data_IF_090215454532
#
_entry.id   IF_090215454532
#
_cell.length_a   1.000
_cell.length_b   1.000
_cell.length_c   1.000
_cell.angle_alpha   90.00
_cell.angle_beta   90.00
_cell.angle_gamma   90.00
#
_symmetry.space_group_name_H-M   'P 1'
#
loop_
_entity.id
_entity.type
_entity.pdbx_description
1 polymer ?
#
# COMPACT_ATOMS: atom_id res chain seq x y z
N UNK A 1 -8.52 -10.13 24.68
CA UNK A 1 -8.13 -9.78 23.41
C UNK A 1 -8.82 -8.58 22.44
N UNK A 2 -7.60 -8.28 21.67
CA UNK A 2 -7.64 -6.29 21.57
C UNK A 2 -8.92 -6.35 20.71
N UNK A 3 -9.71 -5.32 20.97
CA UNK A 3 -10.88 -4.98 19.84
C UNK A 3 -10.39 -4.52 18.72
N UNK A 4 -9.91 -5.29 17.90
CA UNK A 4 -9.33 -5.05 16.42
C UNK A 4 -10.41 -4.40 15.39
N UNK A 5 -11.80 -4.44 15.80
CA UNK A 5 -12.71 -3.91 14.70
C UNK A 5 -12.57 -2.35 15.14
N UNK A 6 -12.80 -2.27 16.53
CA UNK A 6 -13.05 -0.80 17.30
C UNK A 6 -11.74 0.00 16.99
N UNK A 7 -10.06 -0.41 16.70
CA UNK A 7 -9.26 -0.33 16.41
C UNK A 7 -9.62 0.35 14.65
N UNK A 8 -9.98 -0.38 13.95
CA UNK A 8 -10.31 -0.46 12.28
C UNK A 8 -11.33 1.02 12.47
N UNK A 9 -12.21 0.73 13.14
CA UNK A 9 -13.40 1.95 12.76
C UNK A 9 -12.43 3.68 13.35
N UNK A 10 -12.00 3.46 14.48
CA UNK A 10 -11.41 4.53 14.58
C UNK A 10 -10.03 5.01 13.82
N UNK A 11 -9.53 3.89 13.48
CA UNK A 11 -8.35 4.83 11.98
C UNK A 11 -9.06 5.14 11.01
N UNK A 12 -10.55 4.59 10.53
CA UNK A 12 -11.28 5.46 9.41
C UNK A 12 -11.94 6.51 9.70
N UNK A 13 -12.44 7.00 11.01
CA UNK A 13 -12.68 8.15 11.83
C UNK A 13 -11.69 8.68 11.42
N UNK A 14 -10.75 9.01 12.07
CA UNK A 14 -9.64 9.70 12.60
C UNK A 14 -8.66 10.26 11.09
N UNK A 15 -8.44 9.03 9.87
CA UNK A 15 -8.65 9.52 8.79
C UNK A 15 -9.23 10.48 7.89
N UNK A 16 -10.85 10.68 8.32
CA UNK A 16 -11.68 11.49 7.43
C UNK A 16 -11.61 13.20 8.24
N UNK A 17 -10.74 12.76 9.88
CA UNK A 17 -10.92 13.90 10.21
C UNK A 17 -9.15 14.67 9.96
N UNK A 18 -8.78 14.00 9.33
CA UNK A 18 -7.73 14.62 8.92
C UNK A 18 -7.42 15.34 7.41
N UNK A 19 -8.65 14.97 7.11
CA UNK A 19 -9.24 15.23 5.53
C UNK A 19 -9.37 14.22 4.34
N UNK A 20 -8.40 13.02 4.45
CA UNK A 20 -8.44 12.02 3.63
C UNK A 20 -10.01 11.69 3.78
N UNK A 21 -10.12 11.22 2.24
CA UNK A 21 -11.54 10.83 1.41
C UNK A 21 -11.84 9.39 1.73
N UNK A 22 -10.85 8.84 1.69
CA UNK A 22 -11.19 7.40 2.43
C UNK A 22 -9.68 6.46 2.96
N UNK A 23 -10.13 5.95 3.97
CA UNK A 23 -8.99 4.66 4.17
C UNK A 23 -9.60 3.27 4.13
N UNK A 24 -8.38 2.65 3.72
CA UNK A 24 -8.61 1.06 3.55
C UNK A 24 -7.42 0.39 4.85
N UNK A 25 -8.22 -1.08 5.07
CA UNK A 25 -6.87 -1.51 5.71
C UNK A 25 -7.22 -2.87 4.91
N UNK A 26 -5.46 -3.62 4.99
CA UNK A 26 -5.53 -4.85 4.32
C UNK A 26 -3.94 -5.88 4.73
N UNK A 27 -4.53 -7.06 4.72
CA UNK A 27 -3.42 -7.72 4.97
C UNK A 27 -2.27 -7.00 4.34
N UNK A 28 -1.30 -8.51 4.29
CA UNK A 28 0.34 -8.14 3.67
C UNK A 28 0.63 -9.10 2.10
N UNK A 29 -0.47 -9.72 2.63
CA UNK A 29 -0.02 -10.75 1.29
C UNK A 29 -0.31 -9.99 0.07
N UNK A 30 1.10 -9.69 -1.01
CA UNK A 30 1.31 -9.09 -1.99
C UNK A 30 1.94 -10.33 -3.17
N UNK A 31 1.52 -11.63 -2.90
CA UNK A 31 1.84 -12.77 -3.73
C UNK A 31 1.54 -11.98 -4.92
N UNK A 32 -0.09 -11.91 -5.39
CA UNK A 32 -0.38 -11.72 -6.81
C UNK A 32 0.35 -10.06 -7.43
N UNK A 33 0.64 -9.74 -6.76
CA UNK A 33 1.05 -8.12 -6.85
C UNK A 33 2.73 -8.52 -7.48
N UNK A 34 3.36 -9.10 -6.55
CA UNK A 34 4.94 -9.73 -7.01
C UNK A 34 5.13 -10.23 -8.47
N UNK A 35 3.99 -11.40 -9.00
CA UNK A 35 4.28 -11.90 -10.19
C UNK A 35 3.77 -10.95 -11.37
N UNK A 36 2.50 -10.22 -11.15
CA UNK A 36 2.69 -9.15 -11.96
C UNK A 36 3.50 -7.74 -12.09
N UNK A 37 4.51 -7.31 -11.08
CA UNK A 37 5.33 -6.64 -11.32
C UNK A 37 6.52 -7.31 -12.11
N UNK A 38 6.69 -8.40 -12.12
CA UNK A 38 7.94 -9.06 -12.43
C UNK A 38 7.42 -9.57 -13.85
N UNK A 39 6.54 -9.72 -13.87
CA UNK A 39 5.61 -10.01 -15.39
C UNK A 39 6.05 -8.36 -16.57
N UNK A 40 5.56 -7.40 -15.89
CA UNK A 40 5.62 -6.05 -16.10
C UNK A 40 7.12 -5.26 -16.30
N UNK A 41 8.16 -5.90 -15.16
CA UNK A 41 9.41 -5.61 -15.44
C UNK A 41 9.57 -6.32 -16.66
N UNK A 42 9.59 -7.78 -16.93
CA UNK A 42 10.20 -8.53 -17.89
C UNK A 42 10.55 -7.59 -19.13
N UNK A 43 8.57 -7.22 -19.24
CA UNK A 43 8.34 -6.54 -20.91
C UNK A 43 9.08 -5.12 -21.10
N UNK A 44 9.72 -4.99 -20.53
CA UNK A 44 10.18 -3.02 -20.14
C UNK A 44 9.55 -2.03 -19.70
N UNK A 45 8.12 -2.36 -19.65
CA UNK A 45 7.30 -1.26 -19.28
C UNK A 45 7.19 -0.13 -18.03
N UNK A 46 8.27 -0.51 -17.48
CA UNK A 46 9.06 1.29 -16.40
C UNK A 46 9.74 1.92 -17.27
N UNK A 47 9.65 1.78 -18.44
CA UNK A 47 10.69 3.40 -19.65
C UNK A 47 12.04 3.28 -18.79
N UNK A 48 12.34 4.45 -18.84
CA UNK A 48 13.05 5.21 -17.62
C UNK A 48 13.30 4.93 -16.28
N UNK A 49 12.54 4.64 -15.47
CA UNK A 49 12.22 4.05 -14.05
C UNK A 49 13.00 2.69 -13.60
N UNK A 50 14.04 2.76 -14.17
CA UNK A 50 15.46 2.16 -13.77
C UNK A 50 15.15 1.26 -12.03
N UNK A 51 14.59 2.46 -11.59
CA UNK A 51 14.77 2.18 -9.51
C UNK A 51 13.62 1.43 -9.50
N UNK A 52 12.07 0.81 -10.58
CA UNK A 52 11.35 0.20 -10.06
C UNK A 52 11.66 -1.09 -10.40
N UNK A 53 13.31 -1.36 -10.46
CA UNK A 53 13.82 -3.11 -10.75
C UNK A 53 14.61 -2.77 -9.70
N UNK A 54 15.26 -1.71 -9.73
CA UNK A 54 16.48 -1.91 -8.78
C UNK A 54 16.42 -2.40 -6.99
N UNK A 55 15.10 -2.08 -6.66
CA UNK A 55 14.87 -1.99 -5.33
C UNK A 55 13.83 -3.55 -4.96
N UNK A 56 13.89 -4.41 -5.74
CA UNK A 56 13.35 -5.83 -5.92
C UNK A 56 12.40 -5.96 -5.20
N UNK A 57 12.06 -6.94 -4.20
CA UNK A 57 11.63 -7.86 -3.37
C UNK A 57 10.73 -6.61 -2.20
N UNK A 58 11.48 -5.75 -1.74
CA UNK A 58 11.21 -4.65 -0.54
C UNK A 58 9.95 -4.15 -1.17
N UNK A 59 9.07 -4.02 -2.40
CA UNK A 59 8.29 -3.87 -3.07
C UNK A 59 6.97 -4.33 -2.59
N UNK A 60 7.11 -5.67 -2.30
CA UNK A 60 5.97 -6.67 -2.29
C UNK A 60 6.70 -7.61 -0.91
N UNK A 61 7.17 -7.26 0.11
CA UNK A 61 7.61 -8.14 1.13
C UNK A 61 7.22 -7.13 2.12
N UNK A 62 6.79 -6.54 2.74
CA UNK A 62 6.58 -5.71 3.77
C UNK A 62 7.45 -6.15 4.94
N UNK A 63 7.75 -7.27 5.25
CA UNK A 63 8.64 -8.00 6.45
C UNK A 63 9.66 -7.07 6.09
N UNK A 64 10.39 -7.30 4.85
CA UNK A 64 11.70 -6.56 4.50
C UNK A 64 12.16 -5.14 4.68
N UNK A 65 10.79 -4.48 4.84
CA UNK A 65 10.45 -3.31 4.74
C UNK A 65 10.64 -2.22 6.72
N UNK A 66 9.61 -3.01 7.39
CA UNK A 66 9.67 -3.15 8.26
C UNK A 66 9.41 -5.05 9.27
N UNK A 67 9.96 -5.18 9.84
CA UNK A 67 10.23 -6.52 10.43
C UNK A 67 8.22 -6.75 11.51
N UNK A 68 7.79 -7.55 11.46
CA UNK A 68 6.60 -7.78 12.37
C UNK A 68 5.34 -6.78 11.90
N UNK A 69 5.24 -6.07 10.42
CA UNK A 69 4.09 -5.94 9.81
C UNK A 69 3.08 -6.71 9.49
N UNK A 70 2.00 -6.45 9.66
CA UNK A 70 0.99 -7.15 9.69
C UNK A 70 -0.18 -6.93 8.85
N UNK A 71 -0.46 -5.46 8.90
CA UNK A 71 -1.69 -4.49 8.45
C UNK A 71 -0.93 -3.47 7.65
N UNK A 72 -1.62 -3.00 6.10
CA UNK A 72 -1.01 -2.44 5.59
C UNK A 72 -2.79 -1.09 5.75
N UNK A 73 -2.50 0.08 5.32
CA UNK A 73 -2.85 1.33 5.72
C UNK A 73 -3.22 2.06 4.65
N UNK A 74 -4.04 2.04 3.66
CA UNK A 74 -4.13 2.94 2.45
C UNK A 74 -4.71 4.49 3.26
N UNK A 75 -4.37 5.41 2.80
CA UNK A 75 -5.36 6.68 2.99
C UNK A 75 -5.73 7.22 1.55
N UNK A 76 -6.35 7.65 0.95
CA UNK A 76 -6.68 8.62 -0.69
C UNK A 76 -7.09 9.72 -0.16
N UNK A 77 -6.04 10.87 -1.44
CA UNK A 77 -7.22 12.08 -1.63
C UNK A 77 -7.30 11.78 -2.98
N UNK A 78 -7.85 13.16 -3.27
CA UNK A 78 -8.68 13.35 -4.57
C UNK A 78 -7.63 14.70 -5.37
N UNK A 79 -7.04 14.61 -6.04
CA UNK A 79 -5.34 15.56 -6.19
C UNK A 79 -6.25 16.73 -7.12
N UNK A 80 -7.40 16.27 -8.08
CA UNK A 80 -7.54 17.57 -8.86
C UNK A 80 -8.13 18.62 -8.21
N UNK A 81 -8.15 19.98 -8.19
CA UNK A 81 -8.42 21.41 -7.63
C UNK A 81 -10.15 21.12 -8.32
N UNK A 82 -10.82 21.96 -7.27
CA UNK A 82 -11.87 22.44 -7.73
C UNK A 82 -12.03 23.45 -8.66
N UNK A 83 -13.05 23.18 -9.68
CA UNK A 83 -13.22 24.32 -10.69
C UNK A 83 -13.74 25.31 -10.29
#
# INVERSE_FOLDING_TARGET
MSNLSGLAAAIKAWGRELGFQAVGITDTDLAAAEARLADWLAKGYQGEMDYMGKHGAKRTRPAQLHAGTIRVISARMDYSPRA
#
